data_IF_222913423754
#
_entry.id   IF_222913423754
#
_cell.length_a   1.000
_cell.length_b   1.000
_cell.length_c   1.000
_cell.angle_alpha   90.00
_cell.angle_beta   90.00
_cell.angle_gamma   90.00
#
_symmetry.space_group_name_H-M   'P 1'
#
loop_
_entity.id
_entity.type
_entity.pdbx_description
1 polymer ?
#
# COMPACT_ATOMS: atom_id res chain seq x y z
N UNK A 1 -22.50 2.55 16.07
CA UNK A 1 -20.98 2.80 16.01
C UNK A 1 -20.43 2.73 17.58
N UNK A 2 -21.36 2.86 18.75
CA UNK A 2 -20.97 2.28 20.24
C UNK A 2 -20.82 1.11 20.25
N UNK A 3 -20.84 0.15 19.38
CA UNK A 3 -20.16 -1.32 19.72
C UNK A 3 -21.01 -2.00 19.99
N UNK A 4 -22.54 -1.41 19.90
CA UNK A 4 -23.98 -2.39 20.54
C UNK A 4 -24.05 -3.01 19.52
N UNK A 5 -24.50 -4.86 20.03
CA UNK A 5 -24.71 -5.27 18.74
C UNK A 5 -26.00 -5.65 18.55
N UNK A 6 -26.67 -5.59 17.09
CA UNK A 6 -28.13 -5.23 16.72
C UNK A 6 -28.31 -6.27 16.39
N UNK A 7 -29.49 -6.70 16.69
CA UNK A 7 -30.01 -8.46 16.58
C UNK A 7 -31.22 -8.51 15.34
N UNK A 8 -31.37 -6.80 14.63
CA UNK A 8 -32.51 -6.50 14.13
C UNK A 8 -32.22 -6.51 12.64
N UNK A 9 -32.91 -6.25 11.66
CA UNK A 9 -32.36 -5.75 10.12
C UNK A 9 -31.60 -6.54 9.53
N UNK A 10 -30.84 -7.97 9.98
CA UNK A 10 -30.07 -8.54 8.82
C UNK A 10 -30.43 -8.72 7.51
N UNK A 11 -31.76 -9.34 7.33
CA UNK A 11 -32.43 -9.82 6.29
C UNK A 11 -33.04 -8.41 5.23
N UNK A 12 -33.21 -7.53 5.63
CA UNK A 12 -33.35 -6.68 5.15
C UNK A 12 -32.04 -6.02 4.67
N UNK A 13 -31.03 -5.88 5.04
CA UNK A 13 -29.78 -5.38 4.62
C UNK A 13 -29.60 -6.43 3.47
N UNK A 14 -29.55 -7.43 3.40
CA UNK A 14 -29.33 -8.73 2.84
C UNK A 14 -30.29 -8.39 0.91
N UNK A 15 -31.58 -8.03 1.35
CA UNK A 15 -32.64 -7.63 0.46
C UNK A 15 -32.11 -6.70 -0.08
N UNK A 16 -31.76 -5.39 0.65
CA UNK A 16 -31.28 -4.21 0.06
C UNK A 16 -29.69 -4.41 -0.77
N UNK A 17 -28.70 -5.47 -0.59
CA UNK A 17 -27.46 -5.63 -1.77
C UNK A 17 -28.37 -6.21 -2.50
N UNK A 18 -29.19 -7.13 -2.99
CA UNK A 18 -29.86 -7.58 -4.07
C UNK A 18 -30.22 -6.82 -5.07
N UNK A 19 -31.11 -6.04 -4.42
CA UNK A 19 -32.01 -4.48 -5.01
C UNK A 19 -31.22 -4.32 -6.19
N UNK A 20 -32.34 -3.43 -7.40
CA UNK A 20 -31.16 -3.07 -8.97
C UNK A 20 -31.17 -2.06 -8.63
N UNK A 21 -31.26 -1.09 -7.61
CA UNK A 21 -31.38 0.19 -7.65
C UNK A 21 -30.19 0.41 -6.64
N UNK A 22 -29.15 1.64 -7.52
CA UNK A 22 -28.33 2.05 -6.32
C UNK A 22 -28.21 2.72 -4.93
N UNK A 23 -29.62 3.43 -5.12
CA UNK A 23 -29.38 3.98 -3.79
C UNK A 23 -30.08 2.96 -2.63
N UNK A 24 -30.58 1.26 -2.82
CA UNK A 24 -30.90 0.69 -2.54
C UNK A 24 -29.84 0.05 -1.89
N UNK A 25 -28.61 -0.32 -3.36
CA UNK A 25 -27.99 -1.40 -3.03
C UNK A 25 -26.96 -0.47 -1.54
N UNK A 26 -26.27 1.22 -1.80
CA UNK A 26 -25.92 2.00 -1.54
C UNK A 26 -26.28 1.50 0.13
N UNK A 27 -27.58 2.06 0.30
CA UNK A 27 -27.89 1.47 1.64
C UNK A 27 -27.62 0.46 2.57
N UNK A 28 -28.11 -0.70 1.92
CA UNK A 28 -27.92 -2.25 1.86
C UNK A 28 -26.22 -2.35 2.58
N UNK A 29 -25.40 -1.99 1.18
CA UNK A 29 -23.73 -1.68 1.77
C UNK A 29 -23.30 -1.18 3.46
N UNK A 30 -23.51 0.22 3.17
CA UNK A 30 -23.36 0.64 4.39
C UNK A 30 -23.70 0.52 5.74
N UNK A 31 -24.79 -0.03 5.50
CA UNK A 31 -25.52 -0.72 6.98
C UNK A 31 -24.71 -2.09 7.70
N UNK A 32 -24.55 -3.24 6.52
CA UNK A 32 -24.38 -4.02 6.31
C UNK A 32 -22.59 -4.11 6.91
N UNK A 33 -21.83 -3.11 6.42
CA UNK A 33 -20.43 -2.37 6.57
C UNK A 33 -20.85 -2.35 8.28
N UNK A 34 -21.58 -1.71 8.64
CA UNK A 34 -21.34 -1.41 10.72
C UNK A 34 -21.82 -2.74 11.18
N UNK A 35 -23.39 -3.25 10.98
CA UNK A 35 -24.05 -4.51 11.71
C UNK A 35 -23.07 -6.13 11.64
N UNK A 36 -22.63 -6.01 10.51
CA UNK A 36 -21.86 -7.52 10.22
C UNK A 36 -20.60 -7.11 10.26
N UNK A 37 -20.18 -8.22 10.80
CA UNK A 37 -18.35 -8.64 10.46
C UNK A 37 -17.99 -9.89 10.43
N UNK A 38 -16.93 -9.89 9.85
CA UNK A 38 -16.09 -10.89 8.89
C UNK A 38 -16.90 -12.64 9.37
N UNK A 39 -17.13 -12.82 10.58
CA UNK A 39 -18.00 -14.10 10.80
C UNK A 39 -19.34 -14.22 11.11
N UNK A 40 -19.88 -13.22 10.31
CA UNK A 40 -21.80 -13.18 10.62
C UNK A 40 -21.96 -14.28 9.80
N UNK A 41 -22.70 -15.06 9.88
CA UNK A 41 -23.92 -16.62 8.85
C UNK A 41 -24.22 -15.39 7.99
N UNK A 42 -24.86 -14.48 7.96
CA UNK A 42 -25.36 -13.39 6.57
C UNK A 42 -24.73 -13.08 5.83
N UNK A 43 -23.05 -13.03 6.10
CA UNK A 43 -22.66 -12.57 5.17
C UNK A 43 -22.60 -13.69 3.84
N UNK A 44 -22.71 -15.34 4.31
CA UNK A 44 -22.96 -16.13 2.73
C UNK A 44 -23.95 -15.91 1.86
N UNK A 45 -24.99 -15.34 2.45
CA UNK A 45 -26.42 -14.98 1.65
C UNK A 45 -25.95 -13.81 0.57
N UNK A 46 -25.28 -12.98 0.73
CA UNK A 46 -24.77 -11.74 -0.22
C UNK A 46 -23.50 -12.38 -0.77
N UNK A 47 -23.17 -13.58 -0.80
CA UNK A 47 -21.72 -13.94 -2.19
C UNK A 47 -22.02 -13.87 -2.93
N UNK A 48 -23.06 -14.07 -3.56
CA UNK A 48 -23.44 -13.91 -5.03
C UNK A 48 -23.65 -12.57 -5.59
N UNK A 49 -24.45 -12.18 -5.04
CA UNK A 49 -24.88 -10.32 -5.01
C UNK A 49 -23.32 -9.51 -5.32
N UNK A 50 -22.64 -9.69 -4.33
CA UNK A 50 -21.70 -9.11 -4.64
C UNK A 50 -20.64 -9.54 -5.61
N UNK A 51 -20.58 -10.56 -6.14
CA UNK A 51 -20.16 -11.48 -7.36
C UNK A 51 -20.41 -10.70 -8.54
N UNK A 52 -21.31 -10.54 -8.35
CA UNK A 52 -22.40 -9.48 -9.81
C UNK A 52 -22.17 -7.91 -9.34
N UNK A 53 -21.81 -7.59 -8.60
CA UNK A 53 -21.52 -6.20 -8.64
C UNK A 53 -20.22 -6.26 -8.86
N UNK A 54 -19.54 -7.01 -8.30
CA UNK A 54 -17.91 -7.02 -8.36
C UNK A 54 -17.35 -7.19 -10.19
N UNK A 55 -18.49 -8.17 -11.03
CA UNK A 55 -18.04 -8.62 -12.56
C UNK A 55 -19.32 -7.36 -12.88
N UNK A 56 -20.01 -6.53 -13.02
CA UNK A 56 -21.48 -5.76 -13.64
C UNK A 56 -19.92 -4.82 -14.49
N UNK A 57 -21.03 -4.65 -14.76
CA UNK A 57 -20.49 -3.57 -16.63
C UNK A 57 -20.48 -1.86 -15.53
N UNK A 58 -21.06 -1.91 -14.26
CA UNK A 58 -21.58 -0.26 -13.92
C UNK A 58 -20.24 -0.19 -12.92
N UNK A 59 -19.79 0.65 -13.12
CA UNK A 59 -18.53 1.38 -12.14
C UNK A 59 -18.56 1.53 -11.08
N UNK A 60 -19.93 1.73 -10.57
CA UNK A 60 -20.69 2.37 -9.36
C UNK A 60 -20.66 1.51 -8.70
N UNK A 61 -21.20 0.21 -9.02
CA UNK A 61 -21.71 -0.93 -8.30
C UNK A 61 -20.36 -1.55 -7.96
N UNK A 62 -19.54 -2.36 -9.16
CA UNK A 62 -18.02 -2.40 -8.72
C UNK A 62 -17.41 -1.91 -7.53
N UNK A 63 -17.80 -0.41 -7.64
CA UNK A 63 -16.92 0.46 -6.34
C UNK A 63 -17.93 -0.41 -5.39
N UNK A 64 -19.10 -0.32 -5.43
CA UNK A 64 -19.83 -0.75 -3.77
C UNK A 64 -19.18 -1.94 -3.42
N UNK A 65 -19.47 -3.05 -4.66
CA UNK A 65 -19.06 -4.59 -3.75
C UNK A 65 -17.38 -4.71 -3.20
N UNK A 66 -16.73 -4.21 -4.39
CA UNK A 66 -15.14 -4.06 -3.89
C UNK A 66 -14.82 -3.24 -2.54
N UNK A 67 -15.81 -1.64 -2.17
CA UNK A 67 -15.28 -1.30 -1.09
C UNK A 67 -16.05 -2.32 0.50
N UNK A 68 -17.36 -2.89 -0.02
CA UNK A 68 -17.63 -3.90 1.19
C UNK A 68 -16.53 -5.01 1.28
N UNK A 69 -16.22 -5.59 0.52
CA UNK A 69 -15.13 -6.56 0.64
C UNK A 69 -14.05 -6.09 1.28
N UNK A 70 -13.50 -5.13 1.19
CA UNK A 70 -12.36 -4.28 1.79
C UNK A 70 -12.84 -4.26 3.49
N UNK A 71 -14.04 -4.03 3.81
CA UNK A 71 -14.50 -3.17 4.86
C UNK A 71 -14.21 -5.12 6.06
N UNK A 72 -15.79 -5.70 5.18
CA UNK A 72 -15.74 -7.09 6.20
C UNK A 72 -15.33 -8.49 5.42
N UNK A 73 -14.73 -8.48 4.17
CA UNK A 73 -14.20 -9.72 3.43
C UNK A 73 -13.97 -10.66 4.82
N UNK A 74 -13.80 -11.53 4.87
CA UNK A 74 -13.63 -12.63 5.81
C UNK A 74 -13.02 -13.84 4.76
N UNK A 75 -12.85 -15.45 5.34
CA UNK A 75 -11.94 -15.99 4.87
C UNK A 75 -12.79 -16.75 3.48
N UNK A 76 -14.38 -16.83 3.86
CA UNK A 76 -15.46 -17.42 3.13
C UNK A 76 -15.40 -16.18 1.81
N UNK A 77 -15.20 -15.25 1.74
CA UNK A 77 -15.21 -13.75 1.09
C UNK A 77 -13.92 -14.26 -0.09
N UNK A 78 -12.44 -14.56 0.79
CA UNK A 78 -11.72 -14.64 0.08
C UNK A 78 -11.73 -16.07 -0.83
N UNK A 79 -12.16 -17.50 -0.15
CA UNK A 79 -12.70 -18.30 -1.10
C UNK A 79 -12.95 -17.89 -2.43
N UNK A 80 -13.98 -17.42 -1.81
CA UNK A 80 -15.22 -17.03 -2.97
C UNK A 80 -14.87 -16.22 -4.44
N UNK A 81 -14.63 -15.19 -3.52
CA UNK A 81 -14.43 -13.58 -4.43
C UNK A 81 -12.87 -13.65 -5.06
N UNK A 82 -11.71 -13.66 -4.45
CA UNK A 82 -10.25 -13.66 -4.56
C UNK A 82 -10.47 -13.83 -5.99
N UNK A 83 -10.69 -14.45 -6.83
CA UNK A 83 -10.48 -14.55 -8.14
C UNK A 83 -11.14 -13.59 -9.24
N UNK A 84 -12.35 -13.23 -8.78
CA UNK A 84 -12.89 -11.86 -9.62
C UNK A 84 -12.27 -10.52 -9.15
N UNK A 85 -11.80 -10.81 -7.87
CA UNK A 85 -11.39 -8.99 -7.26
C UNK A 85 -10.01 -9.16 -7.79
N UNK A 86 -9.19 -10.37 -8.33
CA UNK A 86 -8.18 -10.35 -8.82
C UNK A 86 -7.94 -10.00 -10.51
N UNK A 87 -9.27 -10.27 -10.86
CA UNK A 87 -9.17 -9.93 -12.79
C UNK A 87 -9.86 -8.78 -12.95
N UNK A 88 -10.55 -8.13 -11.79
CA UNK A 88 -10.87 -6.68 -11.72
C UNK A 88 -9.62 -6.13 -11.46
N UNK A 89 -8.88 -6.11 -10.82
CA UNK A 89 -6.96 -5.43 -10.68
C UNK A 89 -6.67 -5.21 -11.86
N UNK A 90 -6.34 -6.43 -12.84
CA UNK A 90 -5.54 -6.38 -13.57
C UNK A 90 -6.39 -6.29 -15.20
N UNK A 91 -7.32 -5.90 -15.09
CA UNK A 91 -8.14 -5.74 -16.30
C UNK A 91 -7.54 -4.13 -16.63
N UNK A 92 -6.97 -4.07 -17.44
CA UNK A 92 -6.12 -2.47 -17.72
C UNK A 92 -7.52 -1.62 -18.45
N UNK A 93 -8.62 -2.11 -18.94
CA UNK A 93 -9.51 -1.57 -19.12
C UNK A 93 -10.80 -1.25 -18.11
N UNK A 94 -10.75 -1.17 -17.01
CA UNK A 94 -11.34 -1.05 -16.27
C UNK A 94 -11.02 0.53 -15.52
N UNK A 95 -11.69 0.92 -15.02
CA UNK A 95 -11.43 2.64 -14.56
C UNK A 95 -10.55 2.31 -13.83
N UNK A 96 -9.58 3.58 -13.35
CA UNK A 96 -8.45 3.27 -12.38
C UNK A 96 -8.96 3.58 -10.58
N UNK A 97 -10.10 4.05 -10.50
CA UNK A 97 -11.12 3.94 -9.15
C UNK A 97 -11.39 2.71 -9.01
N UNK A 98 -12.24 1.63 -9.56
CA UNK A 98 -12.39 0.47 -9.12
C UNK A 98 -11.22 -0.25 -9.29
N UNK A 99 -10.11 -0.54 -9.97
CA UNK A 99 -9.24 -0.88 -9.85
C UNK A 99 -7.84 -0.54 -8.37
N UNK A 100 -8.24 0.41 -8.13
CA UNK A 100 -7.71 0.87 -6.75
C UNK A 100 -8.04 0.41 -5.83
N UNK A 101 -9.61 0.30 -6.16
CA UNK A 101 -10.56 -0.31 -4.50
C UNK A 101 -10.18 -1.95 -4.85
N UNK A 102 -10.28 -2.86 -6.06
CA UNK A 102 -10.07 -4.36 -6.10
C UNK A 102 -8.32 -4.44 -5.65
N UNK A 103 -7.63 -3.43 -5.56
CA UNK A 103 -5.94 -3.74 -4.90
C UNK A 103 -6.07 -3.90 -3.39
N UNK A 104 -7.08 -2.64 -2.54
CA UNK A 104 -7.50 -2.63 -1.68
C UNK A 104 -8.46 -4.33 -1.04
N UNK A 105 -8.98 -4.30 -1.52
CA UNK A 105 -10.07 -5.34 -1.38
C UNK A 105 -9.63 -6.77 -1.50
N UNK A 106 -8.29 -6.60 -2.36
CA UNK A 106 -7.76 -7.83 -2.42
C UNK A 106 -6.65 -8.02 -1.09
N UNK A 107 -6.14 -7.13 -0.85
CA UNK A 107 -5.04 -6.83 0.72
C UNK A 107 -6.12 -6.97 1.46
N UNK A 108 -7.44 -6.68 1.65
CA UNK A 108 -8.23 -7.76 2.68
C UNK A 108 -8.26 -9.13 2.74
N UNK A 109 -8.78 -9.50 1.55
CA UNK A 109 -8.80 -10.91 1.89
C UNK A 109 -7.50 -11.71 1.86
N UNK A 110 -5.91 -11.38 1.21
CA UNK A 110 -5.06 -11.73 1.59
C UNK A 110 -4.81 -11.79 2.92
N UNK A 111 -4.97 -10.83 3.67
CA UNK A 111 -4.97 -10.77 5.15
C UNK A 111 -5.45 -11.80 5.62
N UNK A 112 -6.65 -12.55 5.25
CA UNK A 112 -7.40 -13.40 5.88
C UNK A 112 -7.36 -14.84 5.55
N UNK A 113 -6.58 -15.27 4.02
CA UNK A 113 -6.16 -16.36 3.67
C UNK A 113 -5.09 -16.08 2.40
N UNK A 114 -4.27 -17.00 2.91
CA UNK A 114 -2.65 -16.17 2.36
C UNK A 114 -2.43 -16.97 1.25
N UNK A 115 -3.36 -17.85 1.12
CA UNK A 115 -3.14 -19.23 0.04
C UNK A 115 -4.04 -18.63 -1.74
N UNK A 116 -4.62 -17.33 -1.09
CA UNK A 116 -5.66 -17.05 -2.14
C UNK A 116 -4.38 -16.04 -3.60
N UNK A 117 -3.33 -15.95 -3.34
CA UNK A 117 -1.96 -15.70 -4.40
C UNK A 117 -1.26 -16.33 -4.30
N UNK A 118 -0.85 -17.30 -5.67
CA UNK A 118 0.12 -17.62 -5.69
C UNK A 118 1.37 -16.81 -6.12
N UNK A 119 2.81 -16.65 -5.40
CA UNK A 119 3.89 -15.99 -6.04
C UNK A 119 4.44 -16.14 -6.94
N UNK A 120 4.38 -17.47 -7.44
CA UNK A 120 4.92 -17.99 -9.23
C UNK A 120 4.20 -17.12 -9.78
N UNK A 121 3.12 -16.66 -9.96
CA UNK A 121 2.58 -16.15 -11.13
C UNK A 121 1.97 -14.72 -10.61
N UNK A 122 1.26 -14.74 -9.75
CA UNK A 122 1.00 -12.93 -8.88
C UNK A 122 2.31 -12.35 -9.08
N UNK A 123 3.61 -12.29 -8.85
CA UNK A 123 4.73 -11.63 -8.71
C UNK A 123 5.07 -10.94 -9.81
N UNK A 124 4.53 -11.23 -11.27
CA UNK A 124 4.80 -11.02 -12.63
C UNK A 124 4.17 -10.20 -12.69
N UNK A 125 2.40 -10.00 -12.56
CA UNK A 125 1.41 -9.46 -12.59
C UNK A 125 1.20 -8.40 -11.59
N UNK A 126 1.85 -8.53 -10.47
CA UNK A 126 2.17 -7.75 -9.66
C UNK A 126 3.25 -6.26 -10.34
N UNK A 127 4.70 -6.62 -10.65
CA UNK A 127 5.18 -5.92 -11.27
C UNK A 127 4.39 -4.84 -12.20
N UNK A 128 3.89 -5.74 -13.67
CA UNK A 128 3.16 -5.22 -14.74
C UNK A 128 2.35 -4.15 -13.90
N UNK A 129 1.73 -4.30 -12.79
CA UNK A 129 0.68 -3.57 -12.41
C UNK A 129 1.57 -2.41 -11.49
N UNK A 130 3.19 -1.95 -11.38
CA UNK A 130 3.85 -1.00 -10.74
C UNK A 130 4.46 -0.28 -12.18
N UNK A 131 4.18 -0.76 -13.39
CA UNK A 131 4.86 0.08 -14.53
C UNK A 131 3.33 1.36 -14.76
N UNK A 132 2.27 1.09 -14.40
CA UNK A 132 0.98 2.62 -14.31
C UNK A 132 1.44 3.46 -14.09
N UNK A 133 0.66 4.18 -14.92
CA UNK A 133 0.80 6.02 -14.72
C UNK A 133 -0.22 6.52 -13.82
N UNK A 134 -1.49 5.82 -13.43
CA UNK A 134 -1.93 5.91 -12.40
C UNK A 134 -1.32 5.96 -10.62
N UNK A 135 -1.24 7.07 -10.51
CA UNK A 135 -0.99 7.52 -8.60
C UNK A 135 -2.09 6.58 -7.76
N UNK A 136 -3.01 6.58 -8.09
CA UNK A 136 -4.09 6.03 -7.81
C UNK A 136 -4.28 4.54 -7.67
N UNK A 137 -4.02 3.84 -8.88
CA UNK A 137 -3.68 2.75 -8.90
C UNK A 137 -2.29 2.23 -7.96
N UNK A 138 -1.29 2.82 -8.26
CA UNK A 138 0.05 2.57 -7.63
C UNK A 138 -0.25 2.65 -6.57
N UNK A 139 -0.64 3.47 -5.68
CA UNK A 139 -1.25 3.80 -4.01
C UNK A 139 -1.79 2.92 -3.64
N UNK A 140 -3.00 1.73 -3.97
CA UNK A 140 -3.41 0.80 -3.65
C UNK A 140 -2.25 -0.84 -4.04
N UNK A 141 -1.61 -0.59 -5.56
CA UNK A 141 -0.89 -1.66 -5.83
C UNK A 141 0.32 -2.38 -4.70
N UNK A 142 0.91 -0.34 -4.27
CA UNK A 142 1.83 -0.64 -3.51
C UNK A 142 1.27 -0.97 -1.70
N UNK A 143 -0.08 -0.59 -1.19
CA UNK A 143 -0.38 -1.13 -0.40
C UNK A 143 -0.57 -2.62 -0.30
N UNK A 144 -0.72 -3.24 -1.23
CA UNK A 144 -1.33 -4.98 -1.48
C UNK A 144 -0.03 -5.44 -1.45
N UNK A 145 1.59 -5.23 -2.44
CA UNK A 145 2.55 -5.22 -2.36
C UNK A 145 3.10 -5.54 -0.98
N UNK A 146 2.79 -4.38 -0.06
CA UNK A 146 3.55 -4.07 0.96
C UNK A 146 2.90 -5.07 2.23
N UNK A 147 1.66 -5.55 2.08
CA UNK A 147 1.28 -6.19 2.95
C UNK A 147 1.59 -7.67 2.24
N UNK A 148 1.96 -8.41 1.33
CA UNK A 148 2.11 -9.08 0.91
C UNK A 148 3.63 -9.87 1.33
N UNK A 149 4.50 -8.42 1.07
CA UNK A 149 6.07 -8.42 1.59
C UNK A 149 5.92 -8.65 2.97
N UNK A 150 5.41 -7.82 3.65
CA UNK A 150 5.14 -8.33 5.44
C UNK A 150 4.88 -9.70 6.07
N UNK A 151 4.39 -10.64 4.65
CA UNK A 151 4.22 -11.81 4.92
C UNK A 151 5.08 -12.81 4.36
N UNK A 152 5.50 -12.72 3.77
CA UNK A 152 6.41 -13.58 2.53
C UNK A 152 6.82 -12.68 1.56
N UNK A 153 8.04 -12.29 1.57
CA UNK A 153 9.06 -11.54 -0.18
C UNK A 153 9.49 -12.46 -0.69
N UNK A 154 9.60 -13.81 -0.58
CA UNK A 154 10.53 -14.78 -1.43
C UNK A 154 9.64 -15.02 -2.30
N UNK A 155 9.57 -14.80 -3.96
CA UNK A 155 9.24 -15.09 -5.56
C UNK A 155 9.02 -13.43 -5.77
N UNK A 156 8.96 -12.51 -4.88
CA UNK A 156 8.63 -10.93 -4.98
C UNK A 156 9.86 -10.20 -5.20
N UNK A 157 10.73 -10.69 -5.21
CA UNK A 157 12.30 -9.90 -6.39
C UNK A 157 12.27 -9.11 -7.28
N UNK A 158 11.42 -9.55 -8.31
CA UNK A 158 11.04 -8.85 -9.34
C UNK A 158 10.46 -7.57 -9.64
N UNK A 159 9.64 -7.04 -8.26
CA UNK A 159 9.26 -5.75 -7.87
C UNK A 159 10.27 -5.00 -7.77
N UNK A 160 11.20 -5.26 -7.53
CA UNK A 160 12.01 -4.14 -6.83
C UNK A 160 12.59 -3.29 -7.67
N UNK A 161 13.48 -3.42 -8.96
CA UNK A 161 13.23 -2.12 -9.95
C UNK A 161 12.37 -1.59 -10.04
N UNK A 162 11.22 -1.77 -10.35
CA UNK A 162 9.76 -1.52 -10.25
C UNK A 162 9.59 -0.27 -9.06
N UNK A 163 9.27 -0.73 -8.29
CA UNK A 163 9.69 0.21 -7.28
C UNK A 163 10.35 1.14 -7.06
N UNK A 164 11.70 0.70 -7.30
CA UNK A 164 12.48 2.17 -7.34
C UNK A 164 12.32 2.98 -8.42
N UNK A 165 12.03 2.24 -9.77
CA UNK A 165 11.50 3.08 -11.09
C UNK A 165 10.20 4.28 -10.51
N UNK A 166 9.59 3.62 -9.51
CA UNK A 166 7.97 4.75 -9.04
C UNK A 166 8.89 5.59 -8.11
N UNK A 167 9.64 5.10 -7.49
CA UNK A 167 10.06 6.10 -6.30
C UNK A 167 11.05 7.04 -7.11
N UNK A 168 11.94 7.18 -8.31
CA UNK A 168 12.52 7.41 -9.04
C UNK A 168 11.89 8.48 -9.51
N UNK A 169 10.31 8.32 -10.16
CA UNK A 169 9.55 9.12 -10.96
C UNK A 169 9.37 9.91 -9.85
N UNK A 170 8.86 10.26 -8.58
CA UNK A 170 8.02 10.38 -7.55
C UNK A 170 9.52 12.12 -7.55
N UNK A 171 10.44 10.83 -6.79
CA UNK A 171 11.95 11.82 -6.48
C UNK A 171 12.04 12.85 -7.02
N UNK A 172 12.57 12.82 -8.40
CA UNK A 172 12.13 13.74 -9.99
C UNK A 172 11.25 14.77 -10.39
N UNK A 173 9.82 14.56 -9.43
CA UNK A 173 9.00 15.18 -9.57
C UNK A 173 8.25 15.75 -11.35
N UNK A 174 8.42 14.02 -11.78
CA UNK A 174 8.35 13.73 -13.26
C UNK A 174 6.73 13.14 -13.63
N UNK A 175 6.12 14.07 -14.16
CA UNK A 175 5.07 14.02 -14.58
C UNK A 175 3.97 13.71 -13.68
N UNK A 176 3.79 14.29 -12.37
CA UNK A 176 2.84 14.69 -10.98
C UNK A 176 1.99 15.30 -11.25
N UNK A 177 0.54 14.72 -11.15
CA UNK A 177 -0.71 15.65 -11.19
C UNK A 177 -0.40 16.26 -9.83
N UNK A 178 -1.27 17.75 -10.50
CA UNK A 178 -1.38 18.74 -8.78
C UNK A 178 -1.99 17.94 -7.54
N UNK A 179 -2.98 17.07 -7.90
CA UNK A 179 -4.07 16.36 -6.93
C UNK A 179 -3.25 15.21 -5.79
N UNK A 180 -2.43 15.29 -6.42
CA UNK A 180 -1.05 14.30 -5.62
C UNK A 180 0.20 14.61 -5.46
N UNK A 181 0.16 16.29 -5.22
CA UNK A 181 1.05 16.82 -4.68
C UNK A 181 1.00 17.34 -3.10
N UNK A 182 1.29 17.40 -2.04
CA UNK A 182 1.56 17.87 -1.05
C UNK A 182 2.32 19.05 -0.64
N UNK A 183 1.75 20.32 -0.69
CA UNK A 183 2.80 20.89 -0.50
C UNK A 183 4.16 21.50 -1.44
N UNK A 184 3.67 21.09 -2.55
CA UNK A 184 4.73 20.96 -4.01
C UNK A 184 5.75 19.57 -3.26
N UNK A 185 5.61 18.60 -2.93
CA UNK A 185 6.02 17.10 -2.21
C UNK A 185 5.50 16.44 -3.02
N UNK A 186 6.10 15.35 -4.57
CA UNK A 186 5.03 14.81 -5.07
C UNK A 186 4.72 13.71 -4.33
N UNK A 187 3.58 13.03 -4.05
CA UNK A 187 3.18 11.59 -3.29
C UNK A 187 4.03 11.37 -2.32
N UNK A 188 3.81 11.89 -0.72
CA UNK A 188 5.15 11.61 0.08
C UNK A 188 5.24 10.30 0.63
N UNK A 189 3.14 10.17 0.88
CA UNK A 189 3.09 8.59 1.74
C UNK A 189 3.42 7.62 0.27
N UNK A 190 3.31 7.91 -0.67
CA UNK A 190 3.48 7.06 -1.90
C UNK A 190 5.00 6.32 -1.76
N UNK A 191 5.91 7.82 -1.73
CA UNK A 191 7.55 7.59 -1.68
C UNK A 191 7.81 6.45 -0.01
N UNK A 192 7.28 7.27 1.06
CA UNK A 192 6.91 6.05 2.11
C UNK A 192 6.81 4.31 2.00
N UNK A 193 5.41 4.27 1.25
CA UNK A 193 5.09 2.94 0.81
C UNK A 193 6.13 2.17 0.20
N UNK A 194 6.79 2.73 -1.15
CA UNK A 194 7.63 2.11 -1.75
C UNK A 194 9.03 1.88 -1.00
N UNK A 195 9.47 2.62 -0.35
CA UNK A 195 10.76 2.82 1.03
C UNK A 195 10.56 1.49 1.79
N UNK A 196 9.29 1.57 2.11
CA UNK A 196 8.54 0.11 3.19
C UNK A 196 8.82 -1.27 2.43
N UNK A 197 8.42 -0.80 1.11
CA UNK A 197 8.30 -2.07 0.45
C UNK A 197 9.43 -2.87 0.24
N UNK A 198 10.46 -2.03 -0.35
CA UNK A 198 11.53 -2.60 -0.18
C UNK A 198 12.52 -3.04 1.06
N UNK A 199 12.39 -2.63 2.54
CA UNK A 199 12.83 -2.95 3.41
C UNK A 199 12.24 -4.09 3.95
N UNK A 200 10.83 -4.75 3.78
CA UNK A 200 10.20 -5.80 3.81
C UNK A 200 11.39 -7.31 2.69
N UNK A 201 12.23 -6.81 1.95
CA UNK A 201 12.98 -7.71 1.30
C UNK A 201 14.50 -7.72 1.65
N UNK A 202 15.46 -8.70 1.98
CA UNK A 202 16.55 -8.79 2.36
C UNK A 202 17.57 -7.69 1.08
N UNK A 203 19.24 -7.36 1.21
CA UNK A 203 19.33 -7.59 0.31
C UNK A 203 19.67 -8.06 -1.00
N UNK A 204 19.63 -7.29 -1.78
CA UNK A 204 18.99 -8.03 -3.40
C UNK A 204 20.54 -8.65 -3.56
N UNK A 205 20.61 -10.21 -3.99
CA UNK A 205 22.10 -10.83 -4.88
C UNK A 205 22.15 -10.21 -6.00
N UNK A 206 20.94 -10.18 -7.07
CA UNK A 206 21.09 -9.06 -8.23
C UNK A 206 21.56 -8.02 -7.90
N UNK A 207 23.08 -7.88 -8.78
CA UNK A 207 24.05 -6.42 -8.55
C UNK A 207 22.86 -5.17 -9.16
N UNK A 208 22.20 -5.96 -9.97
CA UNK A 208 20.83 -4.56 -10.94
C UNK A 208 20.34 -4.37 -10.28
N UNK A 209 19.69 -4.65 -9.30
CA UNK A 209 18.89 -4.45 -8.51
C UNK A 209 18.83 -3.82 -7.44
N UNK A 210 20.34 -4.05 -6.52
CA UNK A 210 21.28 -3.42 -5.30
C UNK A 210 21.40 -1.99 -6.00
N UNK A 211 22.23 -2.22 -7.12
CA UNK A 211 22.42 -0.89 -7.60
C UNK A 211 20.84 0.42 -7.83
N UNK A 212 19.74 -0.33 -8.40
CA UNK A 212 19.00 0.22 -8.74
C UNK A 212 17.99 0.97 -7.03
N UNK A 213 18.52 0.04 -6.01
CA UNK A 213 18.04 0.37 -4.64
C UNK A 213 19.10 1.11 -3.89
N UNK A 214 20.18 1.63 -4.29
CA UNK A 214 21.45 2.50 -3.70
C UNK A 214 21.42 3.73 -4.91
N UNK A 215 20.95 4.10 -5.48
CA UNK A 215 20.92 4.59 -6.77
C UNK A 215 19.22 5.73 -6.61
N UNK A 216 18.54 5.53 -5.57
CA UNK A 216 17.64 5.89 -5.36
C UNK A 216 17.57 5.95 -4.01
N UNK A 217 17.96 5.70 -3.18
CA UNK A 217 18.19 6.16 -2.12
C UNK A 217 19.12 7.47 -1.77
N UNK A 218 19.85 6.94 -2.86
CA UNK A 218 21.13 8.50 -2.98
C UNK A 218 20.11 9.79 -3.62
N UNK A 219 19.35 9.64 -4.68
CA UNK A 219 18.42 10.34 -5.03
C UNK A 219 17.38 10.83 -4.21
N UNK A 220 16.57 10.03 -3.21
CA UNK A 220 16.03 10.78 -2.73
C UNK A 220 16.58 11.56 -1.36
N UNK A 221 18.00 11.55 -1.09
CA UNK A 221 19.12 12.03 -0.10
C UNK A 221 18.92 13.42 -0.60
N UNK A 222 19.16 13.24 -2.24
CA UNK A 222 19.75 14.79 -2.93
C UNK A 222 18.87 15.49 -2.99
N UNK A 223 17.29 15.01 -3.00
CA UNK A 223 16.25 16.00 -3.51
C UNK A 223 15.53 16.53 -2.22
N UNK A 224 15.87 15.89 -1.04
CA UNK A 224 15.40 16.89 0.14
C UNK A 224 16.16 18.13 0.71
N UNK A 225 15.44 19.02 0.17
CA UNK A 225 16.22 20.32 0.96
C UNK A 225 15.14 21.00 2.17
N UNK A 226 15.50 21.57 3.28
CA UNK A 226 15.13 22.12 4.53
C UNK A 226 14.69 23.30 3.67
N UNK A 227 12.81 23.49 4.11
CA UNK A 227 11.90 24.46 3.46
C UNK A 227 11.69 24.82 4.55
N UNK A 228 10.80 26.70 5.00
CA UNK A 228 10.31 27.14 5.83
C UNK A 228 8.91 26.66 6.41
N UNK A 229 8.22 25.71 5.13
CA UNK A 229 7.25 25.34 5.47
C UNK A 229 6.79 24.11 6.39
N UNK A 230 6.39 24.11 7.84
CA UNK A 230 6.85 22.89 8.61
C UNK A 230 5.81 21.54 8.07
N UNK A 231 4.31 21.53 7.46
CA UNK A 231 4.25 20.21 6.64
C UNK A 231 4.44 19.89 5.81
N UNK A 232 5.48 20.98 5.11
CA UNK A 232 6.20 19.91 4.16
C UNK A 232 7.37 19.32 4.12
N UNK A 233 8.09 19.81 5.65
CA UNK A 233 9.51 19.29 6.08
C UNK A 233 8.70 17.81 6.80
N UNK A 234 7.71 18.12 7.37
CA UNK A 234 7.63 16.78 8.34
C UNK A 234 7.06 15.80 7.41
N UNK A 235 6.35 15.77 6.27
CA UNK A 235 6.50 14.84 5.23
C UNK A 235 8.04 14.36 4.44
N UNK A 236 8.86 15.20 4.43
CA UNK A 236 10.13 15.30 3.93
C UNK A 236 10.71 14.10 5.01
N UNK A 237 10.76 14.69 5.94
CA UNK A 237 11.55 13.71 6.94
C UNK A 237 10.94 12.39 7.18
N UNK A 238 9.47 12.27 6.80
CA UNK A 238 8.76 10.77 7.17
C UNK A 238 9.57 10.32 5.71
N UNK A 239 9.86 10.56 4.60
CA UNK A 239 10.38 9.89 3.61
C UNK A 239 12.08 9.87 4.27
N UNK A 240 12.60 10.69 4.22
CA UNK A 240 13.98 10.74 5.37
C UNK A 240 14.11 9.61 6.07
N UNK A 241 14.18 9.11 7.11
CA UNK A 241 13.49 8.38 8.30
C UNK A 241 13.15 6.95 7.23
N UNK A 242 12.31 6.53 6.55
CA UNK A 242 12.22 5.60 5.52
C UNK A 242 13.51 5.24 4.74
N UNK A 243 14.35 6.33 4.30
CA UNK A 243 15.21 5.86 3.30
C UNK A 243 16.60 5.80 4.29
N UNK A 244 16.49 6.32 5.42
CA UNK A 244 17.88 5.64 6.12
C UNK A 244 17.41 4.56 6.77
N UNK A 245 16.34 4.00 7.33
CA UNK A 245 16.23 2.98 7.62
C UNK A 245 16.35 1.79 6.63
N UNK A 246 16.17 1.79 5.40
CA UNK A 246 16.52 0.64 3.72
C UNK A 246 18.01 0.92 4.17
N UNK A 247 18.91 2.20 3.84
CA UNK A 247 20.01 2.28 3.82
C UNK A 247 20.99 1.78 4.94
N UNK A 248 19.81 1.87 5.97
CA UNK A 248 21.35 0.80 7.48
C UNK A 248 21.09 -0.72 6.91
N UNK A 249 19.73 -1.46 6.05
CA UNK A 249 19.73 -2.53 6.12
C UNK A 249 20.42 -3.25 5.09
N UNK A 250 20.76 -2.25 3.97
CA UNK A 250 21.46 -3.06 2.55
C UNK A 250 22.98 -3.45 3.12
N UNK A 251 23.00 -4.67 3.01
CA UNK A 251 24.52 -4.96 3.14
C UNK A 251 25.39 -4.68 1.86
N UNK A 252 26.02 -3.20 2.30
CA UNK A 252 26.95 -2.35 1.43
C UNK A 252 28.56 -2.93 1.67
N UNK A 253 28.76 -3.68 1.86
CA UNK A 253 30.38 -4.04 2.03
C UNK A 253 31.28 -2.78 3.14
N UNK A 254 32.25 -3.14 1.42
CA UNK A 254 33.15 -1.16 2.09
C UNK A 254 32.42 -0.35 1.53
N UNK A 255 31.20 -0.36 0.74
CA UNK A 255 30.52 1.64 0.65
C UNK A 255 30.26 2.06 1.69
N UNK A 256 30.43 3.25 2.40
CA UNK A 256 30.00 4.08 3.39
C UNK A 256 29.46 4.90 2.54
N UNK A 257 29.20 5.24 1.78
CA UNK A 257 28.62 6.54 0.77
C UNK A 257 26.97 6.90 1.61
N UNK A 258 26.16 6.21 1.45
CA UNK A 258 25.15 5.82 2.08
C UNK A 258 24.92 5.81 3.24
N UNK A 259 25.76 5.32 4.44
CA UNK A 259 26.26 5.08 5.57
C UNK A 259 26.42 6.94 6.24
N UNK A 260 27.60 7.43 5.44
CA UNK A 260 27.71 8.87 5.81
C UNK A 260 26.49 10.07 5.29
N UNK A 261 25.61 9.53 4.20
CA UNK A 261 24.92 10.35 3.91
C UNK A 261 23.76 10.33 5.10
N UNK A 262 23.31 9.07 5.25
CA UNK A 262 22.70 8.51 6.34
C UNK A 262 22.45 9.32 8.10
N UNK A 263 23.99 9.00 8.19
CA UNK A 263 24.59 9.78 9.54
C UNK A 263 24.14 11.15 9.17
N UNK A 264 24.60 11.88 8.18
CA UNK A 264 24.85 13.35 7.88
C UNK A 264 22.84 13.97 8.28
N UNK A 265 22.08 13.41 7.70
CA UNK A 265 20.64 13.72 7.56
C UNK A 265 20.50 13.27 8.75
N UNK A 266 20.16 12.03 10.05
CA UNK A 266 20.59 12.40 11.47
C UNK A 266 20.57 12.72 12.01
N UNK A 267 22.09 13.56 11.77
CA UNK A 267 22.71 14.61 12.89
C UNK A 267 21.75 16.17 12.73
N UNK A 268 21.04 16.16 11.50
CA UNK A 268 20.49 17.29 11.06
C UNK A 268 19.22 17.06 11.75
N UNK A 269 18.41 16.22 11.66
CA UNK A 269 17.03 15.58 13.21
C UNK A 269 17.33 15.39 13.95
N UNK A 270 18.78 15.43 14.99
CA UNK A 270 18.88 15.61 16.35
C UNK A 270 18.51 17.00 16.49
N UNK A 271 19.34 17.71 15.94
CA UNK A 271 20.01 19.11 16.48
C UNK A 271 18.44 20.59 16.24
N UNK A 272 17.00 19.38 15.56
CA UNK A 272 15.81 20.12 15.59
C UNK A 272 15.29 20.25 17.07
N UNK A 273 14.82 21.48 16.67
CA UNK A 273 14.13 21.66 18.48
C UNK A 273 12.58 21.10 18.94
N UNK A 274 12.40 20.36 17.76
CA UNK A 274 10.85 19.25 17.77
C UNK A 274 11.37 18.05 18.58
N UNK A 275 11.37 17.47 19.70
CA UNK A 275 11.62 16.52 20.58
C UNK A 275 10.91 15.23 19.75
N UNK A 276 10.09 15.09 19.10
CA UNK A 276 9.35 13.91 18.34
C UNK A 276 10.92 13.63 17.40
N UNK A 277 10.98 14.80 16.31
CA UNK A 277 12.05 14.47 15.54
C UNK A 277 13.52 14.56 16.03
N UNK A 278 13.85 15.21 16.94
CA UNK A 278 14.92 14.16 17.74
C UNK A 278 15.27 12.89 17.87
N UNK A 279 13.85 12.18 19.01
CA UNK A 279 13.81 11.37 19.39
C UNK A 279 13.82 10.21 18.16
N UNK A 280 13.29 10.20 17.05
CA UNK A 280 12.86 9.53 15.95
C UNK A 280 14.59 9.35 15.45
N UNK A 281 15.43 10.75 15.14
CA UNK A 281 16.49 10.73 14.78
C UNK A 281 17.51 9.69 15.53
N UNK A 282 17.40 10.18 16.79
CA UNK A 282 18.17 9.11 17.63
C UNK A 282 17.93 7.92 17.84
N UNK A 283 16.62 7.33 17.83
CA UNK A 283 16.10 5.75 17.30
C UNK A 283 17.05 5.70 15.82
N UNK A 284 16.72 5.90 15.10
CA UNK A 284 17.46 5.26 13.90
C UNK A 284 19.23 5.45 13.88
N UNK A 285 19.63 6.63 14.29
CA UNK A 285 20.76 6.64 14.82
C UNK A 285 21.64 5.21 15.63
N UNK A 286 20.68 4.85 16.52
CA UNK A 286 21.09 3.68 17.48
C UNK A 286 20.85 2.61 16.35
N UNK A 287 19.76 2.07 15.54
CA UNK A 287 19.40 1.27 14.48
C UNK A 287 20.83 0.61 13.85
N UNK A 288 21.36 2.13 13.21
CA UNK A 288 22.84 2.37 12.32
C UNK A 288 23.64 1.36 12.98
N UNK A 289 24.03 1.81 14.49
CA UNK A 289 25.11 1.59 15.26
C UNK A 289 25.19 0.26 15.72
N UNK A 290 23.86 -0.23 16.06
CA UNK A 290 23.83 -1.25 16.44
C UNK A 290 22.33 -2.10 15.83
N UNK A 291 22.62 -2.70 14.60
CA UNK A 291 22.09 -3.31 13.70
C UNK A 291 21.26 -4.91 14.41
N UNK A 292 22.09 -5.35 15.25
CA UNK A 292 21.97 -6.78 15.65
C UNK A 292 21.21 -7.03 17.12
N UNK A 293 20.70 -5.89 17.24
CA UNK A 293 20.42 -5.60 18.75
C UNK A 293 18.34 -5.81 19.31
N UNK A 294 17.73 -6.02 17.70
CA UNK A 294 16.41 -5.77 18.00
C UNK A 294 16.18 -7.37 17.34
#
# INVERSE_FOLDING_TARGET
>A
MLGYEVEFGHMHVVGLISAPRYAEKQVGYTVASVLLNEHHEFLRLVINSVREDIISRSEIFQCLGLSFVANVGGNEFADALAADVQRVLLNGGARPIVRKKAALALLRLFRRNKEILDPNTFSRQLADLLDERDLGILSGVMSLLTGILAHDHRGYEVCIPKVCAVLTRLAKNKDIPADYQYYLLPSPWLQVKCLRALQYIPTPQDPEYLKAEIDVITQVFNSTTTVRNVNKNNALHAVLFEAVSLAAQLDLGNDTSLIEQSITALGAFITKSEPNIAYLGLNHLTNLVAPDTL
#
